data_IF_030043273906
#
_entry.id   IF_030043273906
#
_cell.length_a   1.000
_cell.length_b   1.000
_cell.length_c   1.000
_cell.angle_alpha   90.00
_cell.angle_beta   90.00
_cell.angle_gamma   90.00
#
_symmetry.space_group_name_H-M   'P 1'
#
loop_
_entity.id
_entity.type
_entity.pdbx_description
1 polymer ?
#
# COMPACT_ATOMS: atom_id res chain seq x y z
N UNK A 1 14.50 9.23 3.81
CA UNK A 1 15.00 8.42 4.97
C UNK A 1 16.33 8.93 5.18
N UNK A 2 17.06 9.00 4.02
CA UNK A 2 18.76 9.05 4.39
C UNK A 2 18.87 10.87 4.48
N UNK A 3 17.90 11.15 4.07
CA UNK A 3 18.06 13.22 4.03
C UNK A 3 16.96 13.54 5.29
N UNK A 4 16.39 12.60 6.10
CA UNK A 4 15.71 12.65 7.13
C UNK A 4 17.01 13.00 8.37
N UNK A 5 17.59 11.45 8.25
CA UNK A 5 19.01 11.34 8.71
C UNK A 5 19.82 12.42 9.19
N UNK A 6 20.06 12.82 7.94
CA UNK A 6 21.20 13.72 7.83
C UNK A 6 20.60 14.57 8.44
N UNK A 7 19.47 15.69 8.49
CA UNK A 7 18.80 16.61 8.60
C UNK A 7 18.47 16.97 10.04
N UNK A 8 18.13 15.43 10.93
CA UNK A 8 17.99 14.96 12.16
C UNK A 8 19.26 15.72 12.71
N UNK A 9 20.74 14.81 12.49
CA UNK A 9 21.96 15.09 12.75
C UNK A 9 22.36 16.26 13.03
N UNK A 10 22.30 17.08 11.79
CA UNK A 10 23.16 18.43 11.50
C UNK A 10 22.67 19.66 11.71
N UNK A 11 20.99 19.65 10.95
CA UNK A 11 20.01 20.85 11.67
C UNK A 11 19.68 20.18 12.94
N UNK A 12 18.70 19.36 13.18
CA UNK A 12 18.49 19.20 14.77
C UNK A 12 18.90 18.96 15.52
N UNK A 13 20.66 18.74 15.34
CA UNK A 13 21.25 18.17 16.41
C UNK A 13 21.01 17.06 17.15
N UNK A 14 20.25 16.33 16.84
CA UNK A 14 19.35 14.91 18.03
C UNK A 14 20.52 13.65 17.50
N UNK A 15 20.14 12.88 18.63
CA UNK A 15 20.54 11.69 18.15
C UNK A 15 19.63 10.85 16.88
N UNK A 16 19.87 9.91 15.64
CA UNK A 16 19.21 9.44 14.70
C UNK A 16 18.80 8.16 14.93
N UNK A 17 17.66 7.32 15.13
CA UNK A 17 17.68 6.11 15.15
C UNK A 17 17.95 5.00 14.24
N UNK A 18 19.38 5.50 13.44
CA UNK A 18 19.88 4.57 12.20
C UNK A 18 19.67 3.31 12.51
N UNK A 19 19.78 2.31 13.44
CA UNK A 19 19.57 0.92 13.90
C UNK A 19 17.94 0.56 13.81
N UNK A 20 16.96 1.22 14.09
CA UNK A 20 15.60 1.37 13.41
C UNK A 20 15.25 1.51 11.72
N UNK A 21 15.61 2.58 11.42
CA UNK A 21 15.61 3.05 9.98
C UNK A 21 16.42 1.62 9.12
N UNK A 22 17.26 1.28 9.05
CA UNK A 22 17.79 -0.08 8.72
C UNK A 22 16.82 -1.22 9.07
N UNK A 23 16.39 -1.52 10.39
CA UNK A 23 15.66 -2.74 10.39
C UNK A 23 13.78 -2.42 9.53
N UNK A 24 13.72 -1.21 9.88
CA UNK A 24 12.79 -0.51 9.05
C UNK A 24 12.62 -1.11 7.25
N UNK A 25 13.48 -0.57 6.93
CA UNK A 25 13.96 -0.96 5.78
C UNK A 25 14.32 -2.64 4.94
N UNK A 26 14.93 -3.31 6.01
CA UNK A 26 15.05 -4.95 6.27
C UNK A 26 13.61 -5.66 6.37
N UNK A 27 12.53 -5.01 6.55
CA UNK A 27 11.25 -5.32 7.19
C UNK A 27 11.06 -6.54 6.40
N UNK A 28 11.58 -7.35 5.34
CA UNK A 28 10.91 -8.55 4.84
C UNK A 28 10.58 -7.97 3.35
N UNK A 29 10.85 -6.58 2.86
CA UNK A 29 10.45 -6.32 1.44
C UNK A 29 10.18 -6.87 0.63
N UNK A 30 11.75 -8.05 0.28
CA UNK A 30 11.40 -8.75 -0.88
C UNK A 30 10.53 -9.70 -1.25
N UNK A 31 9.44 -10.14 0.41
CA UNK A 31 8.81 -10.89 0.43
C UNK A 31 7.01 -10.55 0.41
N UNK A 32 7.14 -8.83 0.83
CA UNK A 32 6.28 -8.06 0.59
C UNK A 32 5.74 -7.66 -1.39
N UNK A 33 6.96 -7.66 -2.11
CA UNK A 33 7.02 -7.35 -3.17
C UNK A 33 6.03 -8.77 -3.86
N UNK A 34 6.63 -9.82 -3.19
CA UNK A 34 6.07 -11.52 -3.70
C UNK A 34 4.81 -11.07 -3.94
N UNK A 35 4.30 -10.97 -2.27
CA UNK A 35 2.75 -10.99 -2.09
C UNK A 35 2.11 -9.70 -3.08
N UNK A 36 2.16 -8.48 -3.35
CA UNK A 36 1.99 -8.03 -4.05
C UNK A 36 1.95 -8.24 -5.44
N UNK A 37 3.05 -8.99 -5.95
CA UNK A 37 2.12 -10.29 -7.41
C UNK A 37 1.28 -10.67 -7.45
N UNK A 38 1.33 -11.02 -6.07
CA UNK A 38 -0.07 -12.43 -5.98
C UNK A 38 -1.20 -11.51 -6.00
N UNK A 39 -1.27 -10.07 -4.94
CA UNK A 39 -2.17 -8.71 -5.38
C UNK A 39 -2.57 -8.45 -6.51
N UNK A 40 -1.47 -8.32 -7.29
CA UNK A 40 -2.11 -7.46 -8.82
C UNK A 40 -2.35 -9.19 -10.04
N UNK A 41 -1.68 -10.12 -9.61
CA UNK A 41 -2.16 -11.54 -10.53
C UNK A 41 -3.66 -11.37 -9.86
N UNK A 42 -4.29 -11.59 -8.94
CA UNK A 42 -5.76 -11.67 -8.36
C UNK A 42 -6.27 -10.43 -8.89
N UNK A 43 -5.83 -9.19 -8.96
CA UNK A 43 -7.04 -7.91 -9.42
C UNK A 43 -6.96 -8.39 -10.79
N UNK A 44 -6.03 -8.82 -11.47
CA UNK A 44 -5.87 -8.78 -13.02
C UNK A 44 -6.62 -9.68 -13.54
N UNK A 45 -6.63 -10.97 -12.67
CA UNK A 45 -7.82 -12.17 -12.81
C UNK A 45 -9.31 -11.67 -12.72
N UNK A 46 -9.59 -11.02 -11.94
CA UNK A 46 -10.55 -10.20 -11.61
C UNK A 46 -11.37 -9.60 -12.84
N UNK A 47 -10.09 -8.82 -13.16
CA UNK A 47 -10.43 -7.60 -14.23
C UNK A 47 -10.96 -8.16 -15.78
N UNK A 48 -10.01 -9.40 -16.10
CA UNK A 48 -10.18 -10.00 -16.91
C UNK A 48 -11.62 -10.65 -17.17
N UNK A 49 -12.06 -11.19 -15.71
CA UNK A 49 -13.36 -11.74 -15.81
C UNK A 49 -14.52 -10.66 -15.22
N UNK A 50 -14.57 -9.73 -15.24
CA UNK A 50 -15.47 -8.96 -14.79
C UNK A 50 -16.13 -8.64 -16.29
N UNK A 51 -17.86 -8.92 -16.05
CA UNK A 51 -18.71 -8.54 -16.95
C UNK A 51 -18.53 -7.11 -17.84
N UNK A 52 -18.24 -6.00 -16.52
CA UNK A 52 -18.14 -4.37 -16.62
C UNK A 52 -17.05 -4.32 -16.90
N UNK A 53 -17.24 -3.09 -17.94
CA UNK A 53 -16.29 -2.26 -18.83
C UNK A 53 -16.55 -0.57 -18.41
N UNK A 54 -16.97 -0.17 -17.33
CA UNK A 54 -17.41 0.93 -17.47
C UNK A 54 -16.49 2.36 -18.07
N UNK A 55 -15.12 1.99 -18.14
CA UNK A 55 -14.41 2.73 -18.20
C UNK A 55 -13.72 2.68 -20.07
N UNK A 56 -14.14 1.65 -20.92
CA UNK A 56 -14.31 1.79 -22.28
C UNK A 56 -14.75 2.84 -22.70
N UNK A 57 -14.01 3.52 -23.29
CA UNK A 57 -14.32 4.58 -24.18
C UNK A 57 -13.87 6.59 -23.54
N UNK A 58 -13.80 6.03 -21.94
CA UNK A 58 -13.57 7.00 -21.08
C UNK A 58 -11.85 8.03 -21.12
N UNK A 59 -11.55 8.92 -21.53
CA UNK A 59 -9.94 9.35 -21.89
C UNK A 59 -9.23 8.78 -20.10
N UNK A 60 -8.10 8.47 -20.69
CA UNK A 60 -7.34 7.59 -19.77
C UNK A 60 -6.67 8.87 -18.62
N UNK A 61 -6.78 9.84 -18.75
CA UNK A 61 -6.41 10.73 -17.48
C UNK A 61 -7.39 10.65 -16.55
N UNK A 62 -9.11 10.63 -17.23
CA UNK A 62 -9.95 10.55 -16.86
C UNK A 62 -10.65 9.33 -15.54
N UNK A 63 -9.82 8.18 -15.99
CA UNK A 63 -9.64 6.85 -15.55
C UNK A 63 -8.54 7.02 -14.71
N UNK A 64 -7.69 7.67 -14.73
CA UNK A 64 -6.58 7.37 -13.45
C UNK A 64 -7.23 8.45 -12.48
N UNK A 65 -8.05 9.50 -12.71
CA UNK A 65 -8.84 10.30 -11.64
C UNK A 65 -9.13 9.63 -10.48
N UNK A 66 -10.40 8.89 -11.49
CA UNK A 66 -11.28 8.27 -10.90
C UNK A 66 -10.79 7.04 -9.87
N UNK A 67 -9.70 6.23 -10.65
CA UNK A 67 -9.00 5.15 -10.13
C UNK A 67 -8.07 5.35 -8.86
N UNK A 68 -8.01 6.47 -9.00
CA UNK A 68 -7.23 6.93 -7.62
C UNK A 68 -7.99 7.44 -6.78
N UNK A 69 -9.05 8.22 -6.86
CA UNK A 69 -9.95 8.15 -5.87
C UNK A 69 -10.28 7.45 -5.31
N UNK A 70 -10.91 5.94 -6.45
CA UNK A 70 -11.15 4.94 -5.73
C UNK A 70 -10.56 4.25 -5.00
N UNK A 71 -9.09 4.39 -5.20
CA UNK A 71 -7.67 3.84 -4.76
C UNK A 71 -8.23 4.35 -3.05
N UNK A 72 -7.69 5.81 -3.19
CA UNK A 72 -8.06 6.10 -1.51
C UNK A 72 -9.08 5.80 -0.75
N UNK A 73 -10.33 5.60 -1.11
CA UNK A 73 -11.47 5.00 -0.31
C UNK A 73 -11.44 3.66 -0.44
N UNK A 74 -10.64 2.76 -1.23
CA UNK A 74 -10.06 1.30 -0.74
C UNK A 74 -9.25 1.50 0.20
N UNK A 75 -8.27 2.02 0.61
CA UNK A 75 -7.54 2.08 1.53
C UNK A 75 -7.57 2.62 2.78
N UNK A 76 -8.89 3.75 2.51
CA UNK A 76 -9.53 4.27 3.58
C UNK A 76 -9.50 2.85 4.67
N UNK A 77 -10.74 2.22 3.49
CA UNK A 77 -11.36 0.82 4.58
C UNK A 77 -10.49 -0.49 4.73
N UNK A 78 -10.04 -0.42 4.17
CA UNK A 78 -8.49 -1.43 4.44
C UNK A 78 -8.11 -1.02 5.04
N UNK A 79 -7.67 0.00 5.78
CA UNK A 79 -6.87 0.43 7.14
C UNK A 79 -7.47 0.79 8.05
N UNK A 80 -8.92 1.09 8.09
CA UNK A 80 -9.96 1.08 9.23
C UNK A 80 -10.12 -0.37 9.58
N UNK A 81 -10.75 -1.29 8.86
CA UNK A 81 -10.63 -2.04 8.97
C UNK A 81 -9.44 -3.30 9.78
N UNK A 82 -8.35 -2.87 9.74
CA UNK A 82 -7.14 -3.42 9.78
C UNK A 82 -6.98 -2.59 11.69
N UNK A 83 -7.40 -1.65 11.80
CA UNK A 83 -8.25 -1.76 13.44
C UNK A 83 -8.92 -1.58 13.71
N UNK A 84 -10.34 -2.67 13.20
CA UNK A 84 -11.29 -3.23 13.69
C UNK A 84 -11.43 -4.20 14.72
N UNK A 85 -10.47 -5.13 13.49
CA UNK A 85 -10.61 -6.56 13.41
C UNK A 85 -9.80 -7.20 13.96
N UNK A 86 -9.42 -8.04 15.14
CA UNK A 86 -8.04 -8.74 15.84
C UNK A 86 -6.82 -8.99 14.90
N UNK A 87 -7.56 -10.32 13.73
CA UNK A 87 -6.91 -10.98 12.73
C UNK A 87 -6.11 -9.67 11.93
N UNK A 88 -6.94 -8.76 11.46
CA UNK A 88 -5.88 -7.63 10.46
C UNK A 88 -5.56 -7.18 11.62
N UNK A 89 -5.59 -6.59 12.84
CA UNK A 89 -4.80 -5.88 13.36
C UNK A 89 -3.54 -6.84 13.47
N UNK A 90 -3.22 -7.93 14.22
CA UNK A 90 -2.21 -8.64 14.01
C UNK A 90 -1.16 -8.70 12.55
N UNK A 91 -1.63 -8.03 12.07
CA UNK A 91 -0.87 -7.98 10.44
C UNK A 91 -0.08 -6.25 10.16
N UNK A 92 -1.44 -5.38 11.16
CA UNK A 92 -1.31 -3.85 10.90
C UNK A 92 -0.31 -3.63 12.00
N UNK A 93 -0.24 -3.83 13.16
CA UNK A 93 0.60 -4.19 14.30
C UNK A 93 2.12 -3.45 14.29
N UNK A 94 2.41 -4.32 13.39
CA UNK A 94 4.21 -4.19 12.62
C UNK A 94 4.51 -2.66 12.55
N UNK A 95 3.03 -2.40 11.77
CA UNK A 95 3.54 -0.47 11.26
C UNK A 95 3.45 0.25 12.34
N UNK A 96 2.96 0.08 13.26
CA UNK A 96 2.83 0.70 14.67
C UNK A 96 3.37 0.30 15.87
N UNK A 97 4.38 -0.49 15.58
CA UNK A 97 5.72 -0.86 16.57
C UNK A 97 6.96 0.33 16.36
N UNK A 98 6.88 0.85 15.74
CA UNK A 98 8.15 1.57 15.60
C UNK A 98 8.20 2.93 16.83
N UNK A 99 9.37 2.80 17.59
CA UNK A 99 9.63 3.79 19.03
C UNK A 99 9.58 5.17 18.64
N UNK A 100 10.32 5.61 17.41
CA UNK A 100 10.30 6.90 16.73
C UNK A 100 9.49 7.14 15.43
N UNK A 101 8.75 8.25 15.56
CA UNK A 101 8.18 8.90 14.29
C UNK A 101 9.20 9.54 13.24
N UNK A 102 9.35 8.73 12.40
CA UNK A 102 10.44 9.07 11.34
C UNK A 102 9.93 8.56 10.27
N UNK A 103 10.30 8.91 8.98
CA UNK A 103 10.18 8.49 7.57
C UNK A 103 9.87 6.66 7.29
N UNK A 104 10.98 6.19 8.19
CA UNK A 104 11.22 5.16 7.83
C UNK A 104 9.87 4.06 8.33
N UNK A 105 9.03 4.29 9.57
CA UNK A 105 7.80 3.91 9.57
C UNK A 105 7.20 3.67 8.71
N UNK A 106 7.01 4.35 7.65
CA UNK A 106 5.68 4.51 6.55
C UNK A 106 6.34 2.87 5.30
N UNK A 107 7.37 2.74 5.61
CA UNK A 107 8.07 1.60 4.44
C UNK A 107 7.98 0.31 5.41
N UNK A 108 7.65 0.29 6.81
CA UNK A 108 7.60 -0.91 7.61
C UNK A 108 6.27 -1.59 7.48
N UNK A 109 5.52 -2.54 6.69
CA UNK A 109 5.10 -3.02 6.86
C UNK A 109 5.13 -4.97 6.73
N UNK A 110 3.99 -4.99 7.03
CA UNK A 110 3.61 -6.89 7.34
C UNK A 110 3.74 -7.15 5.79
N UNK A 111 4.39 -8.39 5.69
CA UNK A 111 4.64 -8.87 4.22
C UNK A 111 3.47 -9.43 3.39
N UNK A 112 2.43 -9.87 4.25
CA UNK A 112 1.42 -10.16 3.95
C UNK A 112 0.05 -9.21 4.41
N UNK A 113 0.50 -7.78 4.55
CA UNK A 113 -0.31 -7.00 4.40
C UNK A 113 -0.57 -6.66 2.93
N UNK A 114 -0.16 -6.54 1.68
CA UNK A 114 -0.46 -6.69 0.41
C UNK A 114 -1.82 -7.64 -0.02
N UNK A 115 -1.70 -8.76 0.28
CA UNK A 115 -2.70 -9.58 0.13
C UNK A 115 -4.00 -9.36 0.31
N UNK A 116 -4.02 -8.98 1.84
CA UNK A 116 -5.11 -8.79 2.53
C UNK A 116 -5.82 -7.06 1.65
N UNK A 117 -5.03 -6.90 0.86
CA UNK A 117 -5.63 -5.35 0.31
C UNK A 117 -6.36 -5.67 -0.77
N UNK A 118 -6.22 -6.80 -1.44
CA UNK A 118 -7.33 -7.07 -2.15
C UNK A 118 -8.65 -6.81 -2.09
N UNK A 119 -9.19 -7.62 -1.21
CA UNK A 119 -10.76 -7.70 -1.29
C UNK A 119 -11.03 -5.83 -1.48
N UNK A 120 -10.52 -4.93 -0.92
CA UNK A 120 -10.81 -3.73 -1.07
C UNK A 120 -10.53 -2.82 -2.10
N UNK A 121 -9.81 -3.93 -3.22
CA UNK A 121 -9.50 -2.93 -4.30
C UNK A 121 -10.27 -3.73 -5.65
N UNK A 122 -10.84 -4.73 -5.22
CA UNK A 122 -11.61 -5.48 -6.18
C UNK A 122 -13.01 -5.10 -6.88
N UNK A 123 -13.14 -4.50 -6.07
CA UNK A 123 -14.55 -3.18 -6.64
C UNK A 123 -13.98 -2.80 -8.19
N UNK A 124 -12.72 -2.29 -7.89
CA UNK A 124 -12.23 -1.11 -9.26
C UNK A 124 -11.85 -2.30 -10.36
N UNK A 125 -11.41 -3.18 -10.25
CA UNK A 125 -11.51 -4.67 -11.32
C UNK A 125 -13.06 -4.98 -11.53
N UNK A 126 -13.42 -5.15 -10.76
CA UNK A 126 -14.90 -5.81 -11.46
C UNK A 126 -15.26 -4.45 -11.85
N UNK A 127 -15.78 -3.26 -11.65
CA UNK A 127 -16.00 -1.88 -12.22
C UNK A 127 -15.43 -1.82 -13.92
N UNK A 128 -14.13 -2.56 -14.11
CA UNK A 128 -13.35 -2.30 -15.12
C UNK A 128 -12.20 -1.19 -15.56
N UNK A 129 -11.62 -1.38 -14.48
CA UNK A 129 -10.23 -0.11 -14.18
C UNK A 129 -9.54 -1.07 -15.09
N UNK A 130 -8.62 -0.50 -15.79
CA UNK A 130 -7.46 -1.90 -16.44
C UNK A 130 -6.34 -1.76 -15.09
N UNK A 131 -5.73 -3.08 -15.42
CA UNK A 131 -4.53 -3.20 -14.14
C UNK A 131 -3.54 -2.68 -14.25
N UNK A 132 -2.97 -2.03 -15.36
CA UNK A 132 -2.10 -0.95 -15.83
C UNK A 132 -1.94 0.69 -14.41
N UNK A 133 -3.70 1.15 -14.89
CA UNK A 133 -3.68 2.00 -14.13
C UNK A 133 -4.25 1.24 -12.49
N UNK A 134 -4.29 0.53 -12.36
CA UNK A 134 -4.11 0.22 -10.36
C UNK A 134 -2.94 0.13 -10.56
N UNK A 135 -2.27 -0.44 -10.84
CA UNK A 135 -0.61 -0.54 -10.42
C UNK A 135 0.14 0.95 -10.75
N UNK A 136 -0.42 1.90 -11.57
CA UNK A 136 -0.37 3.02 -11.35
C UNK A 136 -0.82 4.16 -10.38
N UNK A 137 -2.01 3.82 -9.86
CA UNK A 137 -2.57 4.62 -8.71
C UNK A 137 -2.25 3.88 -7.16
N UNK A 138 -1.56 2.76 -6.82
CA UNK A 138 -1.34 1.59 -6.04
C UNK A 138 -0.25 1.51 -5.93
#
# INVERSE_FOLDING_TARGET
MLSEGLYTKFARKKQVPWKEMIYNLNSGHLIMWIFRGFEIVGYYYIWLHSPFRLFEGVPYWATVAIAFICWDFGFYWFHRMHHKFPVLWALHNVHHEGEHFNLSLGIRNAWFSSISALPFYSFMAIAGIPTEIFVLVA
#
